data_IF_205557809859
#
_entry.id   IF_205557809859
#
_cell.length_a   1.000
_cell.length_b   1.000
_cell.length_c   1.000
_cell.angle_alpha   90.00
_cell.angle_beta   90.00
_cell.angle_gamma   90.00
#
_symmetry.space_group_name_H-M   'P 1'
#
loop_
_entity.id
_entity.type
_entity.pdbx_description
1 polymer ?
#
# COMPACT_ATOMS: atom_id res chain seq x y z
N UNK A 1 -5.37 0.52 0.66
CA UNK A 1 -6.70 0.60 0.37
C UNK A 1 -7.37 0.06 1.06
N UNK A 2 -7.90 -0.82 1.07
CA UNK A 2 -9.30 -1.59 1.25
C UNK A 2 -9.86 -0.82 3.03
N UNK A 3 -9.32 -0.26 3.85
CA UNK A 3 -9.61 0.30 4.88
C UNK A 3 -10.59 1.49 4.34
N UNK A 4 -10.40 1.98 3.69
CA UNK A 4 -11.03 3.20 3.41
C UNK A 4 -12.55 2.63 2.78
N UNK A 5 -12.75 2.00 2.06
CA UNK A 5 -13.86 1.60 1.37
C UNK A 5 -14.59 0.78 2.56
N UNK A 6 -14.20 0.04 3.75
CA UNK A 6 -14.53 -1.01 4.74
C UNK A 6 -15.22 0.58 5.68
N UNK A 7 -14.98 1.78 5.35
CA UNK A 7 -15.64 2.83 6.77
C UNK A 7 -16.15 3.05 5.86
N UNK A 8 -17.35 3.30 4.41
CA UNK A 8 -18.40 3.95 4.12
C UNK A 8 -19.28 2.57 3.91
N UNK A 9 -19.20 1.21 4.20
CA UNK A 9 -20.17 0.30 4.47
C UNK A 9 -20.71 -0.18 5.80
N UNK A 10 -21.70 0.68 6.16
CA UNK A 10 -22.13 0.49 7.47
C UNK A 10 -22.40 -0.58 8.29
N UNK A 11 -22.77 -1.88 7.26
CA UNK A 11 -23.63 -2.66 7.40
C UNK A 11 -22.98 -4.39 7.57
N UNK A 12 -21.83 -4.61 7.06
CA UNK A 12 -21.47 -6.11 7.67
C UNK A 12 -19.75 -5.86 6.98
N UNK A 13 -18.99 -5.10 8.21
CA UNK A 13 -17.83 -4.86 7.78
C UNK A 13 -16.65 -6.23 8.00
N UNK A 14 -17.17 -7.21 8.85
CA UNK A 14 -16.17 -8.62 8.23
C UNK A 14 -16.39 -8.82 7.14
N UNK A 15 -17.02 -9.30 6.35
CA UNK A 15 -17.36 -9.87 5.28
C UNK A 15 -16.79 -9.01 4.06
N UNK A 16 -16.90 -7.62 3.68
CA UNK A 16 -16.53 -7.08 2.95
C UNK A 16 -15.09 -6.53 3.11
N UNK A 17 -14.56 -6.76 4.35
CA UNK A 17 -12.64 -6.56 4.88
C UNK A 17 -12.35 -7.84 4.44
N UNK A 18 -12.74 -9.02 4.41
CA UNK A 18 -12.24 -10.44 3.67
C UNK A 18 -12.53 -10.15 2.27
N UNK A 19 -13.59 -9.89 1.27
CA UNK A 19 -13.53 -9.74 0.21
C UNK A 19 -12.25 -8.50 -0.68
N UNK A 20 -12.43 -7.21 0.46
CA UNK A 20 -11.36 -6.46 -0.32
C UNK A 20 -9.82 -6.78 0.51
N UNK A 21 -9.70 -7.55 1.19
CA UNK A 21 -8.20 -8.40 1.29
C UNK A 21 -8.06 -9.38 0.05
N UNK A 22 -8.91 -9.72 -0.28
CA UNK A 22 -8.48 -11.20 -0.96
C UNK A 22 -8.36 -10.52 -2.59
N UNK A 23 -9.29 -9.64 -2.53
CA UNK A 23 -9.00 -8.46 -4.49
C UNK A 23 -8.05 -7.97 -4.00
N UNK A 24 -7.36 -7.31 -3.28
CA UNK A 24 -6.20 -6.91 -2.85
C UNK A 24 -4.85 -8.08 -3.13
N UNK A 25 -4.84 -9.61 -2.31
CA UNK A 25 -4.19 -10.66 -2.29
C UNK A 25 -4.35 -10.87 -3.75
N UNK A 26 -5.28 -10.84 -4.37
CA UNK A 26 -5.07 -11.49 -5.84
C UNK A 26 -4.48 -10.42 -6.67
N UNK A 27 -4.56 -9.17 -6.38
CA UNK A 27 -4.30 -8.30 -7.51
C UNK A 27 -2.45 -8.63 -7.15
N UNK A 28 -1.49 -8.88 -6.22
CA UNK A 28 -0.67 -8.81 -6.06
C UNK A 28 -0.04 -10.07 -7.06
N UNK A 29 -0.11 -10.99 -7.28
CA UNK A 29 0.08 -12.00 -8.16
C UNK A 29 -0.59 -11.52 -8.85
N UNK A 30 -1.09 -11.20 -9.78
CA UNK A 30 -1.55 -10.40 -11.16
C UNK A 30 -0.48 -9.32 -11.49
N UNK A 31 -0.18 -8.15 -10.44
CA UNK A 31 0.60 -7.42 -11.31
C UNK A 31 2.09 -7.86 -11.21
N UNK A 32 2.90 -8.85 -10.84
CA UNK A 32 3.79 -9.63 -11.02
C UNK A 32 3.72 -10.40 -12.18
N UNK A 33 2.66 -11.55 -12.04
CA UNK A 33 2.46 -12.02 -13.97
C UNK A 33 2.93 -11.56 -14.95
N UNK A 34 2.05 -9.86 -14.57
CA UNK A 34 2.12 -9.00 -15.98
C UNK A 34 3.90 -8.69 -16.08
N UNK A 35 4.63 -8.34 -14.74
CA UNK A 35 5.53 -7.99 -14.97
C UNK A 35 6.73 -8.71 -15.17
N UNK A 36 6.57 -10.40 -14.87
CA UNK A 36 7.29 -11.21 -15.60
C UNK A 36 7.54 -11.68 -17.15
N UNK A 37 6.07 -11.43 -17.40
CA UNK A 37 5.56 -11.34 -18.50
C UNK A 37 6.16 -9.78 -19.66
N UNK A 38 6.12 -8.93 -19.38
CA UNK A 38 6.93 -7.79 -20.07
C UNK A 38 8.22 -8.02 -19.85
N UNK A 39 8.86 -8.20 -18.85
CA UNK A 39 10.49 -8.79 -18.66
C UNK A 39 10.90 -9.50 -19.64
N UNK A 40 9.99 -10.54 -20.36
CA UNK A 40 10.48 -12.13 -20.72
C UNK A 40 9.70 -11.69 -22.22
N UNK A 41 9.75 -10.71 -22.43
CA UNK A 41 9.13 -10.32 -24.23
C UNK A 41 10.17 -9.13 -24.43
N UNK A 42 10.33 -7.90 -23.43
CA UNK A 42 11.26 -7.04 -23.98
C UNK A 42 13.21 -7.24 -23.23
N UNK A 43 13.69 -7.08 -24.30
CA UNK A 43 15.56 -7.40 -23.72
C UNK A 43 16.00 -5.74 -24.05
N UNK A 44 17.38 -5.66 -23.17
CA UNK A 44 17.99 -4.61 -23.34
C UNK A 44 17.47 -3.16 -22.96
N UNK A 45 17.60 -2.06 -23.32
CA UNK A 45 17.57 -0.72 -22.81
C UNK A 45 16.21 -0.54 -22.89
N UNK A 46 15.13 -1.05 -23.34
CA UNK A 46 13.82 -0.96 -23.55
C UNK A 46 13.07 -1.33 -22.78
N UNK A 47 13.60 -2.57 -21.67
CA UNK A 47 13.01 -3.07 -20.26
C UNK A 47 13.33 -2.44 -19.50
N UNK A 48 15.19 -1.62 -19.40
CA UNK A 48 15.28 -0.50 -18.58
C UNK A 48 14.24 0.08 -17.98
N UNK A 49 14.44 1.25 -19.22
CA UNK A 49 13.38 1.91 -19.14
C UNK A 49 11.77 2.10 -18.60
N UNK A 50 11.30 0.48 -19.26
CA UNK A 50 9.85 0.43 -18.79
C UNK A 50 9.74 -0.07 -17.15
N UNK A 51 10.95 -0.62 -16.95
CA UNK A 51 11.33 -1.13 -15.18
C UNK A 51 11.46 0.59 -14.70
N UNK A 52 11.96 1.33 -15.17
CA UNK A 52 11.96 2.57 -14.28
C UNK A 52 10.95 3.64 -13.81
N UNK A 53 10.11 3.54 -15.43
CA UNK A 53 9.23 4.04 -15.60
C UNK A 53 8.28 3.61 -14.32
N UNK A 54 7.53 2.02 -14.23
CA UNK A 54 6.59 1.32 -13.73
C UNK A 54 7.23 1.52 -12.17
N UNK A 55 8.02 1.49 -11.89
CA UNK A 55 8.52 1.12 -10.88
C UNK A 55 8.22 3.12 -10.13
N UNK A 56 8.52 3.72 -10.38
CA UNK A 56 8.67 5.35 -10.61
C UNK A 56 6.83 5.42 -10.64
N UNK A 57 5.82 5.17 -11.13
CA UNK A 57 4.29 5.02 -11.06
C UNK A 57 3.69 4.42 -9.59
N UNK A 58 4.45 3.29 -9.59
CA UNK A 58 4.26 2.35 -8.35
C UNK A 58 4.42 3.14 -7.38
N UNK A 59 5.76 3.28 -7.04
CA UNK A 59 6.35 4.31 -5.80
C UNK A 59 5.50 5.58 -5.90
N UNK A 60 5.23 6.45 -6.75
CA UNK A 60 4.13 7.74 -6.71
C UNK A 60 2.98 7.12 -6.32
N UNK A 61 2.28 6.67 -6.69
CA UNK A 61 0.90 5.64 -6.18
C UNK A 61 1.12 5.73 -4.85
N UNK A 62 1.90 4.82 -4.06
CA UNK A 62 1.90 4.24 -3.00
C UNK A 62 2.11 5.66 -1.67
N UNK A 63 3.43 6.54 -2.10
CA UNK A 63 2.98 7.45 -1.53
C UNK A 63 2.09 8.87 -1.21
N UNK A 64 1.18 8.69 -2.66
CA UNK A 64 0.15 9.68 -2.64
C UNK A 64 -0.94 9.00 -1.41
N UNK A 65 -1.47 7.81 -1.64
CA UNK A 65 -1.90 7.23 -0.92
C UNK A 65 -1.97 6.91 0.48
N UNK A 66 -0.30 6.48 1.11
CA UNK A 66 -0.19 7.20 2.25
C UNK A 66 -0.63 8.17 3.00
N UNK A 67 -0.35 8.94 2.24
CA UNK A 67 -0.09 10.76 2.72
C UNK A 67 -1.78 10.84 2.97
N UNK A 68 -2.48 10.70 1.41
CA UNK A 68 -3.90 10.86 1.61
C UNK A 68 -4.70 10.03 2.48
N UNK A 69 -4.57 8.90 2.35
CA UNK A 69 -5.58 7.70 2.94
C UNK A 69 -5.34 7.64 4.43
N UNK A 70 -4.02 7.33 4.54
CA UNK A 70 -3.34 7.18 5.96
C UNK A 70 -3.02 8.11 7.04
N UNK A 71 -2.27 8.91 6.36
CA UNK A 71 -2.22 10.31 7.31
C UNK A 71 -3.44 11.00 7.16
N UNK A 72 -4.02 11.52 6.34
CA UNK A 72 -5.60 12.49 5.92
C UNK A 72 -6.69 11.65 6.51
N UNK A 73 -6.60 11.23 5.80
CA UNK A 73 -7.71 10.42 6.25
C UNK A 73 -8.21 8.98 7.48
N UNK A 74 -6.74 9.12 7.84
CA UNK A 74 -6.72 8.16 8.80
C UNK A 74 -7.60 7.46 9.89
N UNK A 75 -7.45 6.58 11.01
CA UNK A 75 -8.53 6.02 11.69
C UNK A 75 -8.55 7.57 13.26
N UNK A 76 -9.63 7.86 12.44
CA UNK A 76 -10.66 8.70 13.40
C UNK A 76 -11.13 7.44 14.73
N UNK A 77 -10.86 7.43 15.75
CA UNK A 77 -11.63 6.61 16.93
C UNK A 77 -12.66 7.25 17.23
N UNK A 78 -14.06 6.92 17.26
CA UNK A 78 -15.22 6.99 17.49
C UNK A 78 -15.21 6.95 19.09
N UNK A 79 -14.60 6.84 19.85
CA UNK A 79 -14.09 7.00 21.34
C UNK A 79 -12.57 8.16 21.58
N UNK A 80 -12.70 9.11 22.25
CA UNK A 80 -11.49 9.61 22.24
C UNK A 80 -10.44 8.45 22.82
N UNK A 81 -9.19 8.35 22.30
CA UNK A 81 -8.31 7.16 23.05
C UNK A 81 -7.05 7.90 22.58
N UNK A 82 -6.01 7.85 23.46
CA UNK A 82 -4.90 8.05 23.68
C UNK A 82 -4.23 7.66 22.62
N UNK A 83 -4.18 7.02 22.13
CA UNK A 83 -3.38 6.53 20.73
C UNK A 83 -3.31 7.28 19.54
N UNK A 84 -4.38 7.83 19.74
CA UNK A 84 -4.38 9.22 18.59
C UNK A 84 -3.92 10.28 18.69
N UNK A 85 -3.15 10.64 19.08
CA UNK A 85 -2.17 11.82 18.91
C UNK A 85 -1.43 12.01 17.91
N UNK A 86 -1.45 12.97 17.11
CA UNK A 86 -0.32 13.16 16.24
C UNK A 86 1.06 12.56 16.10
N UNK A 87 1.55 12.96 17.37
CA UNK A 87 3.25 12.34 17.34
C UNK A 87 2.46 10.68 17.12
N UNK A 88 2.19 9.94 18.10
CA UNK A 88 2.09 8.89 18.19
C UNK A 88 2.02 7.98 16.36
N UNK A 89 1.21 8.41 16.01
CA UNK A 89 0.88 8.01 14.11
C UNK A 89 2.13 9.01 13.51
N UNK A 90 2.69 9.11 13.83
CA UNK A 90 4.40 9.56 12.88
C UNK A 90 5.32 8.86 13.38
N UNK A 91 5.29 8.71 14.88
CA UNK A 91 6.17 7.33 15.54
C UNK A 91 5.77 6.35 14.53
N UNK A 92 4.61 5.57 14.91
CA UNK A 92 4.25 4.70 13.87
C UNK A 92 4.33 4.17 12.75
N UNK A 93 4.31 5.66 11.77
CA UNK A 93 5.31 5.51 10.16
C UNK A 93 6.59 5.37 10.51
N UNK A 94 7.30 6.50 11.27
CA UNK A 94 8.44 6.14 11.42
C UNK A 94 9.15 4.37 11.90
N UNK A 95 8.22 3.76 12.54
CA UNK A 95 8.56 2.88 12.80
C UNK A 95 8.85 1.70 11.56
N UNK A 96 7.15 1.94 10.74
CA UNK A 96 7.04 0.86 9.76
C UNK A 96 7.74 1.67 8.29
N UNK A 97 8.47 2.63 8.26
CA UNK A 97 9.73 3.39 7.42
C UNK A 97 10.59 2.17 7.90
N UNK A 98 11.41 2.25 9.38
CA UNK A 98 12.74 1.55 9.90
C UNK A 98 12.71 0.01 9.67
N UNK A 99 11.33 -0.52 9.96
CA UNK A 99 11.33 -1.93 9.59
C UNK A 99 11.47 -2.19 7.94
N UNK A 100 10.88 -1.16 7.14
CA UNK A 100 11.06 -1.21 5.90
C UNK A 100 12.68 -1.54 5.22
N UNK A 101 13.20 -0.03 5.87
CA UNK A 101 14.62 0.04 5.45
C UNK A 101 15.68 -1.30 6.45
N UNK A 102 15.28 -2.08 7.10
CA UNK A 102 16.11 -2.96 7.75
C UNK A 102 15.84 -4.43 7.18
N UNK A 103 14.71 -4.96 6.27
CA UNK A 103 14.16 -5.56 5.95
C UNK A 103 15.04 -5.98 4.38
N UNK A 104 15.05 -3.89 3.69
CA UNK A 104 15.73 -3.81 2.23
C UNK A 104 16.94 -4.36 2.45
N UNK A 105 18.02 -4.08 3.90
CA UNK A 105 19.38 -4.75 3.97
C UNK A 105 19.91 -6.05 3.20
N UNK A 106 18.71 -7.08 3.78
CA UNK A 106 18.79 -8.18 3.65
C UNK A 106 18.09 -8.58 1.75
N UNK A 107 17.89 -8.04 1.37
CA UNK A 107 17.03 -7.82 0.07
C UNK A 107 18.24 -7.57 -1.19
#
# INVERSE_FOLDING_TARGET
>A
MGIALLRMIPKRPLFATIMYSFAFAISSPLGVAIGIGIDATTEGHAADWTYAITMGFACGIFIYVAINHLIAKGYKPEKPCYLDTPFIRFTAVLLGVAVMAVVMIWD
#
